data_IF_096354575888
#
_entry.id   IF_096354575888
#
_cell.length_a   1.000
_cell.length_b   1.000
_cell.length_c   1.000
_cell.angle_alpha   90.00
_cell.angle_beta   90.00
_cell.angle_gamma   90.00
#
_symmetry.space_group_name_H-M   'P 1'
#
loop_
_entity.id
_entity.type
_entity.pdbx_description
1 polymer ?
#
# COMPACT_ATOMS: atom_id res chain seq x y z
N UNK A 1 -1.28 3.95 14.97
CA UNK A 1 0.11 3.87 14.50
C UNK A 1 0.58 3.82 15.94
N UNK A 2 1.91 2.56 16.26
CA UNK A 2 2.62 1.89 16.81
C UNK A 2 3.82 1.94 16.89
N UNK A 3 4.97 2.35 17.73
CA UNK A 3 6.38 1.99 17.72
C UNK A 3 6.81 0.65 18.02
N UNK A 4 6.60 -0.44 17.61
CA UNK A 4 7.16 -1.39 18.18
C UNK A 4 8.53 -1.77 17.86
N UNK A 5 9.15 -2.38 18.74
CA UNK A 5 10.61 -2.77 18.59
C UNK A 5 10.55 -4.02 17.74
N UNK A 6 11.07 -4.58 16.47
CA UNK A 6 10.47 -6.02 15.96
C UNK A 6 12.19 -6.61 15.83
N UNK A 7 12.01 -7.87 15.98
CA UNK A 7 13.20 -8.92 15.92
C UNK A 7 13.18 -8.80 14.60
N UNK A 8 14.90 -8.36 13.75
CA UNK A 8 14.68 -8.43 12.03
C UNK A 8 16.31 -9.26 12.09
N UNK A 9 16.81 -10.53 11.95
CA UNK A 9 17.51 -11.20 12.00
C UNK A 9 18.26 -10.99 12.89
N UNK A 10 18.01 -11.08 14.26
CA UNK A 10 19.17 -10.93 15.84
C UNK A 10 18.86 -9.47 15.82
N UNK A 11 18.32 -8.57 15.07
CA UNK A 11 18.68 -7.26 15.75
C UNK A 11 17.34 -6.35 15.99
N UNK A 12 16.61 -5.18 17.00
CA UNK A 12 15.55 -5.26 17.88
C UNK A 12 15.67 -4.17 17.03
N UNK A 13 15.06 -3.38 15.79
CA UNK A 13 14.76 -2.58 15.11
C UNK A 13 13.36 -2.06 14.92
N UNK A 14 13.16 -0.66 15.53
CA UNK A 14 12.25 0.00 15.66
C UNK A 14 11.12 0.31 14.35
N UNK A 15 10.03 -0.44 14.06
CA UNK A 15 9.25 -0.04 13.24
C UNK A 15 8.06 1.03 14.08
N UNK A 16 7.49 1.34 12.89
CA UNK A 16 6.05 1.90 12.31
C UNK A 16 4.97 0.76 12.05
N UNK A 17 4.29 0.61 13.39
CA UNK A 17 3.71 -0.26 12.81
C UNK A 17 1.57 0.24 12.64
N UNK A 18 1.36 0.25 11.33
CA UNK A 18 0.00 0.66 10.70
C UNK A 18 -0.71 -0.69 10.64
N UNK A 19 -2.25 0.21 11.72
CA UNK A 19 -3.35 -1.53 11.83
C UNK A 19 -4.06 -0.97 11.25
N UNK A 20 -4.02 -0.46 10.57
CA UNK A 20 -5.79 -0.82 9.72
C UNK A 20 -5.71 -1.41 8.22
N UNK A 21 -6.68 -1.31 7.23
CA UNK A 21 -7.07 -2.41 6.43
C UNK A 21 -6.20 -0.79 4.72
N UNK A 22 -5.92 0.45 5.60
CA UNK A 22 -4.94 1.00 4.73
C UNK A 22 -3.49 0.76 4.72
N UNK A 23 -3.27 -0.17 5.47
CA UNK A 23 -2.12 0.06 6.68
C UNK A 23 -1.03 -0.12 5.23
N UNK A 24 -1.16 -0.77 3.95
CA UNK A 24 0.15 -0.88 3.18
C UNK A 24 -0.06 0.53 2.31
N UNK A 25 -0.64 1.43 2.09
CA UNK A 25 -0.47 2.57 1.62
C UNK A 25 -0.12 3.29 2.36
N UNK A 26 -0.36 3.61 3.82
CA UNK A 26 -0.20 4.34 4.90
C UNK A 26 1.51 4.02 5.05
N UNK A 27 1.98 2.96 4.81
CA UNK A 27 3.45 2.53 5.26
C UNK A 27 3.77 3.08 3.95
N UNK A 28 3.63 3.02 2.74
CA UNK A 28 4.23 3.79 1.59
C UNK A 28 4.48 5.09 1.69
N UNK A 29 3.55 5.55 1.93
CA UNK A 29 3.26 7.43 2.56
C UNK A 29 4.49 7.15 2.90
N UNK A 30 4.22 6.55 4.25
CA UNK A 30 5.40 7.20 5.13
C UNK A 30 6.88 7.10 4.85
N UNK A 31 6.89 6.08 3.83
CA UNK A 31 8.17 5.76 3.27
C UNK A 31 8.95 6.67 2.80
N UNK A 32 7.71 7.55 2.01
CA UNK A 32 8.45 8.82 0.84
C UNK A 32 8.26 9.90 1.98
N UNK A 33 7.00 10.31 3.03
CA UNK A 33 6.91 11.65 3.14
C UNK A 33 7.70 11.87 4.75
N UNK A 34 7.01 10.59 5.37
CA UNK A 34 7.67 10.69 7.10
C UNK A 34 6.58 11.11 7.68
N UNK A 35 5.24 10.84 6.62
CA UNK A 35 4.10 11.03 7.82
C UNK A 35 2.92 10.54 7.09
N UNK A 36 1.52 10.06 7.85
CA UNK A 36 0.49 9.09 7.38
C UNK A 36 -0.59 9.43 6.87
N UNK A 37 -0.57 10.49 6.35
CA UNK A 37 -1.68 11.15 5.43
C UNK A 37 -1.69 10.77 3.60
N UNK A 38 -2.85 10.42 3.35
CA UNK A 38 -3.21 10.60 1.80
C UNK A 38 -3.01 9.29 1.59
N UNK A 39 -3.01 7.62 2.03
CA UNK A 39 -3.34 6.64 2.17
C UNK A 39 -3.90 6.64 0.31
N UNK A 40 -5.12 7.46 0.70
CA UNK A 40 -6.48 6.53 -0.86
C UNK A 40 -5.63 7.31 -1.81
N UNK A 41 -4.76 8.62 -1.69
CA UNK A 41 -3.87 9.07 -3.02
C UNK A 41 -2.88 8.19 -4.00
N UNK A 42 -2.16 7.57 -2.83
CA UNK A 42 -1.17 6.40 -2.79
C UNK A 42 -2.48 5.22 -3.32
N UNK A 43 -3.12 4.67 -3.12
CA UNK A 43 -3.63 3.54 -3.24
C UNK A 43 -4.03 4.23 -5.01
N UNK A 44 -5.21 5.41 -5.33
CA UNK A 44 -5.12 5.70 -6.38
C UNK A 44 -4.06 5.88 -7.36
N UNK A 45 -3.10 6.06 -7.39
CA UNK A 45 -1.85 6.27 -8.14
C UNK A 45 -1.12 4.59 -8.42
N UNK A 46 -1.31 4.00 -7.38
CA UNK A 46 -1.15 2.83 -7.66
C UNK A 46 -1.87 2.15 -8.17
N UNK A 47 -3.39 2.24 -8.07
CA UNK A 47 -4.35 1.44 -9.27
C UNK A 47 -4.56 1.79 -10.46
N UNK A 48 -3.88 3.37 -10.32
CA UNK A 48 -3.89 3.85 -12.23
C UNK A 48 -2.79 3.13 -12.64
N UNK A 49 -1.72 3.08 -11.98
CA UNK A 49 -0.32 2.40 -12.53
C UNK A 49 -0.66 1.26 -13.14
N UNK A 50 -1.20 0.42 -12.16
CA UNK A 50 -1.37 -1.50 -12.49
C UNK A 50 -2.42 -1.12 -13.63
N UNK A 51 -3.64 -0.34 -13.76
CA UNK A 51 -4.62 -0.02 -14.38
C UNK A 51 -3.97 -0.22 -16.18
N UNK A 52 -3.07 1.15 -16.31
CA UNK A 52 -2.71 1.50 -17.23
C UNK A 52 -1.09 0.33 -17.70
N UNK A 53 -0.67 -0.40 -17.13
CA UNK A 53 0.56 -1.34 -17.16
C UNK A 53 -0.15 -2.99 -17.00
N UNK A 54 -1.46 -2.73 -17.30
CA UNK A 54 -2.03 -4.07 -17.36
C UNK A 54 -1.50 -5.71 -17.68
N UNK A 55 -0.64 -5.35 -18.48
CA UNK A 55 0.23 -6.40 -19.51
C UNK A 55 1.10 -7.00 -18.21
N UNK A 56 1.66 -5.76 -17.62
CA UNK A 56 2.91 -6.30 -16.32
C UNK A 56 2.61 -6.97 -14.97
N UNK A 57 1.39 -6.29 -14.06
CA UNK A 57 1.04 -6.88 -13.44
C UNK A 57 -0.34 -7.35 -12.90
N UNK A 58 -0.87 -7.81 -14.02
CA UNK A 58 -2.46 -8.11 -14.15
C UNK A 58 -2.55 -9.55 -13.99
N UNK A 59 -1.74 -10.31 -12.82
CA UNK A 59 -2.02 -11.42 -12.45
C UNK A 59 -3.31 -11.92 -11.40
N UNK A 60 -3.93 -11.34 -10.76
CA UNK A 60 -4.76 -11.58 -10.33
C UNK A 60 -6.58 -11.25 -10.54
N UNK A 61 -6.62 -10.66 -11.67
CA UNK A 61 -7.85 -10.88 -11.70
C UNK A 61 -8.16 -10.70 -13.26
N UNK A 62 -9.52 -11.07 -14.02
CA UNK A 62 -9.81 -11.20 -15.05
C UNK A 62 -9.58 -10.28 -15.94
N UNK A 63 -9.87 -8.86 -16.09
CA UNK A 63 -9.35 -7.53 -16.45
C UNK A 63 -9.24 -6.37 -15.50
N UNK A 64 -8.36 -5.43 -16.29
CA UNK A 64 -7.98 -4.32 -15.66
C UNK A 64 -8.95 -3.38 -15.46
N UNK A 65 -10.25 -3.63 -15.63
CA UNK A 65 -11.23 -3.24 -15.29
C UNK A 65 -12.29 -3.36 -14.13
N UNK A 66 -12.05 -4.75 -13.72
CA UNK A 66 -12.61 -5.74 -12.55
C UNK A 66 -11.63 -4.90 -11.48
N UNK A 67 -10.60 -5.21 -11.95
CA UNK A 67 -9.33 -4.52 -10.76
C UNK A 67 -9.54 -2.99 -10.50
N UNK A 68 -9.44 -2.51 -11.10
CA UNK A 68 -10.27 -0.85 -11.06
C UNK A 68 -11.30 -0.95 -10.10
N UNK A 69 -12.28 -1.70 -10.60
CA UNK A 69 -13.75 -1.74 -10.18
C UNK A 69 -13.76 -1.63 -8.43
N UNK A 70 -12.78 -3.50 -8.16
CA UNK A 70 -12.77 -3.75 -6.78
C UNK A 70 -11.91 -2.63 -6.13
N UNK A 71 -10.40 -2.17 -6.25
CA UNK A 71 -9.64 -1.25 -5.53
C UNK A 71 -9.90 0.07 -5.74
N UNK A 72 -11.00 0.42 -6.79
CA UNK A 72 -11.43 1.44 -5.95
C UNK A 72 -12.59 1.75 -4.94
N UNK A 73 -13.02 0.75 -4.23
CA UNK A 73 -13.79 0.94 -3.48
C UNK A 73 -13.36 1.54 -2.00
N UNK A 74 -13.99 2.52 -1.66
CA UNK A 74 -13.77 3.23 -0.10
C UNK A 74 -14.04 2.04 0.90
#
# INVERSE_FOLDING_TARGET
MTLELLNVNGEMVPHIVVGDVACLFNSLFYLMYGTEQMAREVRKHIVSHATKNWMEYGDNYMSSAEYLADMSQL
#
